data_IF_796215248133
#
_entry.id   IF_796215248133
#
_cell.length_a   1.000
_cell.length_b   1.000
_cell.length_c   1.000
_cell.angle_alpha   90.00
_cell.angle_beta   90.00
_cell.angle_gamma   90.00
#
_symmetry.space_group_name_H-M   'P 1'
#
loop_
_entity.id
_entity.type
_entity.pdbx_description
1 polymer ?
#
# COMPACT_ATOMS: atom_id res chain seq x y z
N UNK A 1 -15.50 20.48 -2.21
CA UNK A 1 -14.88 20.32 -3.44
C UNK A 1 -15.01 18.66 -3.23
N UNK A 2 -15.40 18.26 -4.35
CA UNK A 2 -15.26 16.66 -4.33
C UNK A 2 -14.41 15.91 -4.30
N UNK A 3 -14.35 14.82 -3.37
CA UNK A 3 -13.11 14.08 -3.41
C UNK A 3 -12.80 13.53 -4.01
N UNK A 4 -11.20 12.87 -4.52
CA UNK A 4 -10.74 12.31 -5.55
C UNK A 4 -11.02 10.61 -5.25
N UNK A 5 -11.33 10.44 -3.59
CA UNK A 5 -11.53 9.01 -3.41
C UNK A 5 -12.93 9.02 -3.93
N UNK A 6 -14.05 9.95 -4.06
CA UNK A 6 -15.52 9.75 -4.72
C UNK A 6 -15.30 9.62 -6.08
N UNK A 7 -14.66 9.86 -7.02
CA UNK A 7 -14.41 9.57 -8.25
C UNK A 7 -14.34 8.72 -8.89
N UNK A 8 -13.10 7.94 -8.03
CA UNK A 8 -12.51 6.52 -8.02
C UNK A 8 -13.72 5.69 -7.39
N UNK A 9 -14.40 5.44 -6.10
CA UNK A 9 -15.95 5.07 -6.09
C UNK A 9 -16.49 5.47 -7.10
N UNK A 10 -16.98 6.03 -7.45
CA UNK A 10 -17.97 6.60 -9.34
C UNK A 10 -17.09 5.50 -10.04
N UNK A 11 -16.05 5.18 -10.15
CA UNK A 11 -15.79 5.18 -11.47
C UNK A 11 -15.80 3.25 -11.39
N UNK A 12 -15.30 3.02 -10.03
CA UNK A 12 -15.89 1.36 -9.35
C UNK A 12 -17.07 0.81 -9.98
N UNK A 13 -18.23 1.72 -9.12
CA UNK A 13 -19.28 1.97 -9.44
C UNK A 13 -19.90 1.14 -10.54
N UNK A 14 -18.93 1.86 -11.50
CA UNK A 14 -19.72 1.76 -13.18
C UNK A 14 -19.15 0.19 -13.63
N UNK A 15 -18.26 -0.50 -12.73
CA UNK A 15 -17.30 -1.58 -13.29
C UNK A 15 -15.97 -1.27 -14.04
N UNK A 16 -15.68 0.12 -13.99
CA UNK A 16 -14.75 0.87 -14.76
C UNK A 16 -13.60 1.04 -13.58
N UNK A 17 -12.73 0.81 -14.61
CA UNK A 17 -11.16 1.05 -13.78
C UNK A 17 -9.92 1.94 -14.27
N UNK A 18 -9.22 2.72 -13.59
CA UNK A 18 -8.35 3.35 -14.38
C UNK A 18 -6.71 3.08 -14.53
N UNK A 19 -5.63 2.80 -15.42
CA UNK A 19 -4.44 2.34 -15.45
C UNK A 19 -4.29 3.21 -16.48
N UNK A 20 -2.37 3.29 -16.17
CA UNK A 20 -1.65 3.74 -17.11
C UNK A 20 -0.93 3.00 -17.74
N UNK A 21 -1.03 3.32 -18.87
CA UNK A 21 -0.54 2.59 -20.26
C UNK A 21 0.11 3.90 -20.74
N UNK A 22 1.49 4.01 -21.74
CA UNK A 22 2.48 4.98 -21.99
C UNK A 22 2.63 6.30 -21.35
N UNK A 23 2.08 6.50 -19.88
CA UNK A 23 2.28 7.45 -19.00
C UNK A 23 0.72 8.13 -19.56
N UNK A 24 -0.19 7.78 -19.89
CA UNK A 24 -1.43 7.99 -20.41
C UNK A 24 -2.22 7.26 -19.41
N UNK A 25 -3.26 7.95 -18.81
CA UNK A 25 -4.58 7.64 -17.80
C UNK A 25 -5.30 7.10 -19.34
N UNK A 26 -6.00 5.84 -18.86
CA UNK A 26 -6.50 5.00 -19.27
C UNK A 26 -7.75 4.43 -18.59
N UNK A 27 -9.35 4.72 -19.17
CA UNK A 27 -10.45 3.88 -18.53
C UNK A 27 -10.32 2.71 -19.42
N UNK A 28 -10.56 1.51 -17.97
CA UNK A 28 -10.86 -0.04 -18.59
C UNK A 28 -12.37 -0.02 -18.32
N UNK A 29 -13.57 0.02 -18.91
CA UNK A 29 -14.82 -0.20 -18.64
C UNK A 29 -15.53 -1.06 -20.07
N UNK A 30 -16.27 -1.80 -19.46
CA UNK A 30 -17.43 -2.75 -20.21
C UNK A 30 -18.83 -1.55 -20.65
N UNK A 31 -18.75 -1.00 -19.90
CA UNK A 31 -20.07 0.31 -20.51
C UNK A 31 -19.84 1.43 -20.44
N UNK A 32 -20.69 2.13 -21.71
CA UNK A 32 -20.02 3.61 -21.33
C UNK A 32 -20.58 4.52 -20.29
N UNK A 33 -19.23 4.95 -19.97
CA UNK A 33 -19.29 6.10 -18.93
C UNK A 33 -20.21 7.73 -19.21
N UNK A 34 -20.66 7.93 -17.80
CA UNK A 34 -21.96 9.15 -18.07
C UNK A 34 -20.44 9.95 -17.99
N UNK A 35 -21.13 11.13 -18.81
CA UNK A 35 -20.81 12.39 -19.52
C UNK A 35 -20.41 13.59 -18.50
N UNK A 36 -20.95 13.29 -17.29
CA UNK A 36 -20.42 14.04 -15.88
C UNK A 36 -19.47 13.21 -15.26
N UNK A 37 -19.31 12.02 -15.52
CA UNK A 37 -18.14 11.39 -14.86
C UNK A 37 -17.32 11.69 -15.58
N UNK A 38 -17.21 11.30 -17.01
CA UNK A 38 -16.07 11.42 -17.85
C UNK A 38 -15.39 13.36 -18.09
N UNK A 39 -15.78 14.22 -17.45
CA UNK A 39 -15.82 15.68 -17.04
C UNK A 39 -15.20 15.69 -15.43
N UNK A 40 -15.70 14.91 -14.90
CA UNK A 40 -14.75 14.98 -13.57
C UNK A 40 -13.21 14.11 -13.79
N UNK A 41 -13.27 13.19 -14.44
CA UNK A 41 -12.07 12.60 -14.72
C UNK A 41 -11.35 13.03 -15.57
N UNK A 42 -11.51 13.82 -16.38
CA UNK A 42 -10.51 14.71 -17.04
C UNK A 42 -10.34 16.13 -16.51
N UNK A 43 -11.22 16.63 -15.36
CA UNK A 43 -11.22 17.60 -14.76
C UNK A 43 -9.93 17.52 -13.45
N UNK A 44 -9.79 16.27 -13.11
CA UNK A 44 -8.59 15.85 -11.81
C UNK A 44 -7.60 14.66 -12.42
N UNK A 45 -7.27 14.73 -14.09
CA UNK A 45 -6.54 13.91 -14.41
C UNK A 45 -5.39 13.64 -13.82
N UNK A 46 -4.61 14.88 -13.50
CA UNK A 46 -3.38 14.72 -12.97
C UNK A 46 -3.25 14.12 -11.81
N UNK A 47 -3.87 14.68 -11.01
CA UNK A 47 -4.17 14.01 -9.69
C UNK A 47 -4.50 12.34 -9.58
N UNK A 48 -5.25 11.92 -10.23
CA UNK A 48 -6.20 10.47 -10.44
C UNK A 48 -4.44 10.07 -11.37
N UNK A 49 -3.83 10.44 -12.22
CA UNK A 49 -2.67 10.05 -12.76
C UNK A 49 -1.56 9.49 -11.80
N UNK A 50 -1.12 10.69 -10.60
CA UNK A 50 -0.67 10.17 -9.74
C UNK A 50 -0.62 9.43 -8.55
N UNK A 51 -2.20 9.32 -8.42
CA UNK A 51 -2.64 8.03 -7.43
C UNK A 51 -2.34 6.65 -8.06
N UNK A 52 -3.02 6.51 -9.60
CA UNK A 52 -2.21 5.35 -9.87
C UNK A 52 -1.46 4.90 -10.24
N UNK A 53 -0.19 6.04 -10.50
CA UNK A 53 1.72 5.88 -10.55
C UNK A 53 1.78 5.04 -9.03
N UNK A 54 1.62 5.89 -7.80
CA UNK A 54 1.63 5.62 -6.69
C UNK A 54 1.29 4.19 -6.30
N UNK A 55 -0.23 4.15 -6.65
CA UNK A 55 -0.95 2.26 -5.96
C UNK A 55 0.46 1.06 -7.13
N UNK A 56 0.85 1.33 -8.46
CA UNK A 56 1.15 0.76 -9.15
C UNK A 56 2.27 0.47 -8.25
N UNK A 57 3.55 1.59 -7.96
CA UNK A 57 4.49 1.61 -7.11
C UNK A 57 4.48 0.87 -6.02
N UNK A 58 3.21 0.95 -5.22
CA UNK A 58 2.87 0.29 -4.18
C UNK A 58 3.08 -1.15 -4.76
N UNK A 59 2.37 -1.95 -5.25
CA UNK A 59 2.23 -3.21 -5.60
C UNK A 59 3.37 -3.72 -6.31
N UNK A 60 4.03 -2.78 -7.34
CA UNK A 60 5.95 -3.17 -7.83
C UNK A 60 6.23 -3.23 -6.40
N UNK A 61 6.61 -2.70 -5.38
CA UNK A 61 7.89 -2.67 -4.08
C UNK A 61 7.14 -3.86 -3.31
N UNK A 62 5.66 -4.20 -2.95
CA UNK A 62 5.34 -5.10 -2.15
C UNK A 62 5.52 -6.73 -2.88
N UNK A 63 5.43 -6.62 -4.23
CA UNK A 63 5.81 -8.02 -4.97
C UNK A 63 7.16 -7.92 -4.44
N UNK A 64 8.53 -6.80 -4.97
CA UNK A 64 9.48 -7.17 -4.98
C UNK A 64 9.72 -7.78 -3.24
N UNK A 65 9.28 -7.30 -2.06
CA UNK A 65 9.68 -7.61 -0.60
C UNK A 65 9.29 -9.02 -0.85
N UNK A 66 7.88 -9.69 -1.41
CA UNK A 66 7.58 -10.37 -1.54
C UNK A 66 8.31 -11.67 -1.74
N UNK A 67 8.95 -11.17 -2.92
CA UNK A 67 9.69 -12.48 -4.05
C UNK A 67 11.19 -12.35 -3.12
N UNK A 68 11.58 -11.35 -2.28
CA UNK A 68 13.34 -11.20 -1.64
C UNK A 68 12.70 -12.23 -0.24
N UNK A 69 11.45 -12.02 0.21
CA UNK A 69 11.32 -12.69 1.45
C UNK A 69 11.37 -14.04 1.53
N UNK A 70 10.63 -14.48 0.19
CA UNK A 70 10.31 -16.20 -0.23
C UNK A 70 12.14 -16.60 -0.43
N UNK A 71 12.70 -15.78 -1.25
CA UNK A 71 14.36 -16.28 -0.83
C UNK A 71 14.85 -16.39 0.02
N UNK A 72 14.60 -15.60 1.27
CA UNK A 72 15.60 -15.65 2.61
C UNK A 72 14.65 -16.72 3.38
N UNK A 73 13.60 -17.82 2.93
CA UNK A 73 12.95 -18.74 3.37
C UNK A 73 11.60 -18.25 4.35
N UNK A 74 11.17 -16.89 3.82
CA UNK A 74 9.80 -16.38 4.29
C UNK A 74 9.69 -15.31 5.20
N UNK A 75 10.88 -14.91 6.34
CA UNK A 75 10.85 -14.10 7.00
C UNK A 75 12.53 -13.63 7.31
N UNK A 76 12.73 -12.41 7.76
CA UNK A 76 13.69 -11.87 8.35
C UNK A 76 14.20 -10.91 9.59
N UNK A 77 15.11 -11.23 10.25
CA UNK A 77 14.89 -10.39 11.46
C UNK A 77 15.55 -8.89 11.08
N UNK A 78 15.24 -7.91 11.81
CA UNK A 78 16.20 -6.91 11.40
C UNK A 78 16.10 -5.99 12.29
N UNK A 79 17.25 -5.52 12.73
CA UNK A 79 17.53 -4.89 14.18
C UNK A 79 17.51 -3.08 13.53
N UNK A 80 16.41 -2.54 13.76
CA UNK A 80 16.05 -1.13 14.12
C UNK A 80 16.68 -0.21 14.26
N UNK A 81 17.32 0.37 14.01
CA UNK A 81 18.04 1.62 14.44
C UNK A 81 17.06 3.07 14.75
N UNK A 82 16.42 2.99 14.37
CA UNK A 82 14.98 4.12 14.77
C UNK A 82 14.25 3.86 15.72
N UNK A 83 13.87 2.34 15.93
CA UNK A 83 12.88 1.29 17.20
C UNK A 83 13.97 0.91 18.04
N UNK A 84 14.85 0.70 17.66
CA UNK A 84 15.83 -0.03 18.90
C UNK A 84 16.08 -1.29 19.38
N UNK A 85 14.60 -2.02 18.21
CA UNK A 85 14.25 -3.39 19.01
C UNK A 85 14.41 -4.13 17.44
N UNK A 86 14.54 -5.51 17.47
CA UNK A 86 14.64 -6.28 16.39
C UNK A 86 13.16 -6.57 16.52
N UNK A 87 12.61 -6.70 14.62
CA UNK A 87 11.19 -6.47 13.98
C UNK A 87 11.52 -7.72 13.40
N UNK A 88 10.44 -8.17 12.82
CA UNK A 88 10.12 -9.12 11.67
C UNK A 88 9.97 -8.83 10.48
N UNK A 89 10.63 -9.07 9.82
CA UNK A 89 9.95 -8.46 8.13
C UNK A 89 9.62 -10.50 7.83
N UNK A 90 8.57 -10.49 7.20
CA UNK A 90 7.82 -12.08 7.09
C UNK A 90 6.90 -11.70 6.09
N UNK A 91 6.37 -12.96 5.51
CA UNK A 91 5.19 -13.32 4.43
C UNK A 91 4.17 -14.12 5.62
N UNK A 92 2.87 -13.89 5.07
CA UNK A 92 1.87 -13.84 5.96
C UNK A 92 1.44 -15.09 6.75
N UNK A 93 2.11 -16.31 6.50
CA UNK A 93 2.13 -17.32 6.88
C UNK A 93 3.20 -17.60 8.42
N UNK A 94 3.65 -16.68 8.35
CA UNK A 94 5.08 -16.69 9.11
C UNK A 94 4.41 -15.96 10.72
N UNK A 95 3.44 -15.27 10.41
CA UNK A 95 3.34 -13.99 11.51
C UNK A 95 2.95 -14.46 12.84
N UNK A 96 2.03 -15.66 12.96
CA UNK A 96 1.51 -16.69 13.77
C UNK A 96 3.36 -17.20 14.66
N UNK A 97 3.80 -17.61 14.35
CA UNK A 97 4.78 -18.51 14.73
C UNK A 97 6.05 -16.93 15.33
N UNK A 98 6.12 -16.00 14.74
CA UNK A 98 6.89 -14.74 14.75
C UNK A 98 6.31 -14.38 16.29
N UNK A 99 5.04 -13.59 16.07
CA UNK A 99 4.45 -13.61 17.42
C UNK A 99 4.80 -14.11 18.32
N UNK A 100 4.41 -15.48 18.23
CA UNK A 100 4.51 -16.33 19.67
C UNK A 100 6.09 -16.08 19.83
N UNK A 101 7.26 -15.69 19.29
CA UNK A 101 8.56 -15.73 19.61
C UNK A 101 8.82 -14.27 20.09
N UNK A 102 7.82 -13.27 20.23
CA UNK A 102 7.80 -12.29 20.93
C UNK A 102 8.10 -11.07 19.62
N UNK A 103 8.64 -11.18 18.82
CA UNK A 103 8.41 -10.44 17.28
C UNK A 103 7.19 -9.50 16.86
N UNK A 104 7.30 -8.24 16.10
CA UNK A 104 6.31 -7.43 15.73
C UNK A 104 6.66 -7.58 14.30
N UNK A 105 5.83 -8.56 13.90
CA UNK A 105 5.76 -8.79 12.33
C UNK A 105 5.30 -7.45 11.24
N UNK A 106 6.02 -7.14 10.14
CA UNK A 106 5.64 -6.20 8.90
C UNK A 106 5.39 -7.11 8.23
N UNK A 107 4.45 -6.86 7.55
CA UNK A 107 4.05 -7.77 5.92
C UNK A 107 4.87 -6.49 4.56
N UNK A 108 4.97 -7.11 3.77
CA UNK A 108 5.53 -6.76 2.31
C UNK A 108 4.66 -5.40 2.18
N UNK A 109 3.38 -5.78 2.09
CA UNK A 109 2.19 -4.42 1.92
C UNK A 109 2.40 -3.45 3.01
N UNK A 110 2.72 -3.29 4.36
CA UNK A 110 2.88 -2.62 5.25
C UNK A 110 4.46 -1.84 5.14
N UNK A 111 5.41 -3.06 4.91
CA UNK A 111 6.61 -2.29 4.17
C UNK A 111 6.63 -1.46 3.02
N UNK A 112 5.69 -1.84 1.90
CA UNK A 112 5.87 -0.87 0.92
C UNK A 112 5.33 0.24 1.40
N UNK A 113 4.74 0.13 2.32
CA UNK A 113 3.77 1.67 2.68
C UNK A 113 4.72 2.47 3.41
N UNK A 114 5.90 2.19 4.18
CA UNK A 114 6.70 2.63 4.76
C UNK A 114 7.81 2.92 4.21
N UNK A 115 8.59 2.30 3.16
CA UNK A 115 9.48 2.87 2.25
C UNK A 115 8.62 4.11 0.98
N UNK A 116 7.48 3.90 0.71
CA UNK A 116 6.62 5.02 0.14
C UNK A 116 6.58 6.13 0.88
N UNK A 117 5.95 6.36 1.69
CA UNK A 117 5.24 7.22 2.71
C UNK A 117 6.74 7.93 3.70
N UNK A 118 7.90 7.19 3.55
CA UNK A 118 8.88 7.61 4.80
C UNK A 118 8.62 8.45 5.61
N UNK A 119 7.82 7.57 6.79
CA UNK A 119 7.63 8.29 7.99
C UNK A 119 8.43 8.36 8.60
N UNK A 120 8.36 10.07 9.73
CA UNK A 120 9.60 10.52 10.07
C UNK A 120 9.72 9.38 11.36
N UNK A 121 11.10 9.24 11.79
CA UNK A 121 11.62 8.22 12.99
C UNK A 121 10.20 8.53 14.60
N UNK A 122 9.82 9.38 15.05
CA UNK A 122 8.62 9.39 15.81
C UNK A 122 7.35 9.06 15.14
N UNK A 123 6.90 9.07 14.25
CA UNK A 123 5.84 8.31 13.64
C UNK A 123 5.97 7.20 13.45
N UNK A 124 7.17 6.85 12.69
CA UNK A 124 7.29 5.05 12.83
C UNK A 124 7.54 4.29 14.55
N UNK A 125 7.77 4.92 15.47
CA UNK A 125 7.22 5.00 16.61
C UNK A 125 6.28 4.66 16.92
N UNK A 126 5.66 5.59 16.62
CA UNK A 126 4.35 5.28 16.89
C UNK A 126 3.65 4.61 16.28
N UNK A 127 3.51 4.32 15.49
CA UNK A 127 2.92 3.25 14.66
C UNK A 127 3.42 1.21 14.96
N UNK A 128 4.75 2.02 15.01
CA UNK A 128 5.16 0.39 15.99
C UNK A 128 4.55 0.22 17.04
N UNK A 129 4.36 1.03 17.92
CA UNK A 129 4.00 0.63 19.55
C UNK A 129 2.50 0.66 19.68
N UNK A 130 1.31 1.65 18.56
CA UNK A 130 0.13 0.73 18.24
C UNK A 130 0.39 -0.56 17.85
N UNK A 131 0.83 -1.14 17.18
CA UNK A 131 1.07 -2.20 16.44
C UNK A 131 1.10 -3.54 17.04
N UNK A 132 2.25 -2.99 18.03
CA UNK A 132 2.60 -4.01 19.36
C UNK A 132 1.75 -3.95 20.43
N UNK A 133 1.15 -2.86 20.78
CA UNK A 133 -0.16 -3.01 22.09
C UNK A 133 -1.91 -3.88 21.35
N UNK A 134 -1.78 -3.78 20.24
CA UNK A 134 -3.34 -4.06 19.02
C UNK A 134 -3.00 -5.11 18.34
N UNK A 135 -1.50 -5.98 18.42
CA UNK A 135 -1.74 -6.83 17.15
C UNK A 135 -1.75 -6.05 16.30
N UNK A 136 -2.01 -5.12 15.76
CA UNK A 136 -2.50 -4.46 14.59
C UNK A 136 -2.52 -5.19 13.14
N UNK A 137 -2.66 -4.56 11.97
CA UNK A 137 -2.17 -4.17 11.35
C UNK A 137 -2.23 -2.69 10.44
N UNK A 138 -1.00 -2.32 9.79
CA UNK A 138 -1.21 -0.98 9.24
C UNK A 138 -1.96 -1.24 7.90
N UNK A 139 -3.28 -0.54 8.21
CA UNK A 139 -3.98 -0.06 7.43
C UNK A 139 -4.24 0.81 6.54
N UNK A 140 -4.18 1.26 5.12
CA UNK A 140 -4.54 2.48 4.81
C UNK A 140 -5.95 2.45 3.45
#
# INVERSE_FOLDING_TARGET
MESVKEILREIKHYNADLSLEDGKLRIKTQLPLPDSLIKKIKRHKETLKSMVAIEKLYHRIAKTLEDFLEAQGGYVLVKSSNLKEVVAFCLPQYVYELTKKGFICYLPDELAELLIKRPEPHELRSLHEIKKIFEGKILH
#
